data_IF_564672266619
#
_entry.id   IF_564672266619
#
_cell.length_a   1.000
_cell.length_b   1.000
_cell.length_c   1.000
_cell.angle_alpha   90.00
_cell.angle_beta   90.00
_cell.angle_gamma   90.00
#
_symmetry.space_group_name_H-M   'P 1'
#
loop_
_entity.id
_entity.type
_entity.pdbx_description
1 polymer ?
#
# COMPACT_ATOMS: atom_id res chain seq x y z
N UNK A 1 21.31 19.78 -9.61
CA UNK A 1 19.97 20.44 -10.02
C UNK A 1 18.79 19.44 -8.96
N UNK A 2 18.68 20.22 -7.87
CA UNK A 2 17.90 20.12 -7.02
C UNK A 2 15.91 19.41 -7.26
N UNK A 3 15.48 18.22 -6.89
CA UNK A 3 14.17 18.05 -6.98
C UNK A 3 13.53 19.09 -6.17
N UNK A 4 12.40 19.76 -6.87
CA UNK A 4 11.94 21.02 -6.25
C UNK A 4 10.34 20.04 -5.78
N UNK A 5 10.03 20.49 -4.15
CA UNK A 5 9.22 20.42 -3.50
C UNK A 5 8.13 20.94 -3.48
N UNK A 6 6.74 21.01 -3.87
CA UNK A 6 5.89 22.13 -3.59
C UNK A 6 4.52 21.52 -2.78
N UNK A 7 4.06 22.22 -1.68
CA UNK A 7 2.80 22.14 -0.74
C UNK A 7 1.54 22.01 -2.00
N UNK A 8 0.58 21.32 -1.94
CA UNK A 8 -0.43 21.39 -2.38
C UNK A 8 -1.42 21.68 -1.88
N UNK A 9 -3.03 22.58 -2.44
CA UNK A 9 -3.74 23.13 -1.05
C UNK A 9 -4.85 22.49 -1.11
N UNK A 10 -4.93 21.33 -1.12
CA UNK A 10 -5.83 19.82 -1.93
C UNK A 10 -5.87 19.81 -0.22
N UNK A 11 -7.12 19.56 0.71
CA UNK A 11 -7.62 19.18 1.78
C UNK A 11 -9.44 19.07 1.81
N UNK A 12 -9.86 18.10 3.28
CA UNK A 12 -11.13 17.85 3.12
C UNK A 12 -11.18 16.98 1.39
N UNK A 13 -12.88 17.79 1.10
CA UNK A 13 -13.10 17.35 -0.15
C UNK A 13 -12.07 17.46 -1.43
N UNK A 14 -11.56 18.43 -1.23
CA UNK A 14 -10.76 19.01 -2.46
C UNK A 14 -9.23 18.19 -2.77
N UNK A 15 -9.07 17.30 -1.60
CA UNK A 15 -8.12 16.33 -1.60
C UNK A 15 -8.69 15.40 -2.18
N UNK A 16 -10.12 14.37 -1.71
CA UNK A 16 -10.69 13.04 -2.43
C UNK A 16 -10.87 13.85 -3.72
N UNK A 17 -11.61 14.80 -4.26
CA UNK A 17 -11.89 14.82 -5.39
C UNK A 17 -10.33 14.89 -6.57
N UNK A 18 -9.33 15.25 -5.71
CA UNK A 18 -8.18 15.19 -6.67
C UNK A 18 -7.33 13.90 -7.15
N UNK A 19 -7.51 12.96 -5.77
CA UNK A 19 -7.64 11.62 -5.70
C UNK A 19 -8.23 10.39 -6.30
N UNK A 20 -10.05 10.80 -6.56
CA UNK A 20 -10.93 10.17 -7.23
C UNK A 20 -10.36 10.76 -8.57
N UNK A 21 -10.06 11.76 -9.46
CA UNK A 21 -10.02 12.13 -10.41
C UNK A 21 -8.55 11.58 -11.46
N UNK A 22 -7.49 11.55 -10.80
CA UNK A 22 -6.48 10.64 -10.86
C UNK A 22 -6.69 9.30 -10.92
N UNK A 23 -7.14 8.15 -9.83
CA UNK A 23 -7.79 7.01 -10.37
C UNK A 23 -8.98 6.77 -11.36
N UNK A 24 -9.87 7.64 -11.61
CA UNK A 24 -11.15 7.72 -12.78
C UNK A 24 -9.83 8.18 -13.85
N UNK A 25 -9.07 8.65 -14.07
CA UNK A 25 -8.56 9.24 -15.43
C UNK A 25 -7.80 7.82 -16.16
N UNK A 26 -7.22 6.84 -15.03
CA UNK A 26 -6.38 5.78 -15.82
C UNK A 26 -5.30 6.59 -15.88
N UNK A 27 -4.80 7.48 -15.06
CA UNK A 27 -3.42 8.56 -15.49
C UNK A 27 -2.54 7.96 -14.90
N UNK A 28 -2.11 6.69 -13.89
CA UNK A 28 -0.97 6.40 -13.22
C UNK A 28 -1.71 5.81 -12.04
N UNK A 29 -0.43 5.30 -11.18
CA UNK A 29 -0.71 4.23 -9.77
C UNK A 29 -0.53 5.38 -8.62
N UNK A 30 -1.17 4.42 -8.01
CA UNK A 30 -1.23 5.20 -6.28
C UNK A 30 -0.12 3.74 -5.73
N UNK A 31 0.91 3.97 -4.62
CA UNK A 31 2.27 3.32 -4.54
C UNK A 31 1.76 3.76 -2.45
N UNK A 32 1.50 2.46 -2.20
CA UNK A 32 1.49 2.60 -0.82
C UNK A 32 2.33 1.40 -0.02
N UNK A 33 3.09 2.14 0.84
CA UNK A 33 4.10 0.95 2.03
C UNK A 33 5.36 1.84 2.05
N UNK A 34 6.56 1.00 2.58
CA UNK A 34 7.60 1.38 2.60
C UNK A 34 8.97 0.97 1.28
N UNK A 35 9.57 1.86 1.18
CA UNK A 35 11.24 1.29 0.16
C UNK A 35 11.12 -0.12 0.33
N UNK A 36 11.13 -0.94 -0.79
CA UNK A 36 11.14 -2.83 -0.54
C UNK A 36 9.29 -3.28 -0.57
N UNK A 37 8.90 -2.67 -0.15
CA UNK A 37 7.42 -3.22 0.64
C UNK A 37 6.21 -2.39 0.23
N UNK A 38 5.46 -2.61 -0.84
CA UNK A 38 5.09 -1.74 -1.40
C UNK A 38 3.55 -2.33 -2.13
N UNK A 39 2.35 -1.86 -1.89
CA UNK A 39 0.97 -1.95 -3.34
C UNK A 39 1.09 -0.96 -4.18
N UNK A 40 0.92 -1.53 -5.24
CA UNK A 40 0.72 -0.42 -6.61
C UNK A 40 -0.76 -0.46 -6.97
N UNK A 41 -1.56 0.28 -6.83
CA UNK A 41 -2.94 0.59 -7.00
C UNK A 41 -3.46 1.49 -8.37
N UNK A 42 -3.81 0.82 -9.54
CA UNK A 42 -4.43 1.33 -10.44
C UNK A 42 -5.47 0.67 -11.07
N UNK A 43 -6.23 2.08 -11.79
CA UNK A 43 -7.29 1.46 -13.06
C UNK A 43 -6.81 0.78 -14.42
N UNK A 44 -7.45 0.10 -14.89
CA UNK A 44 -6.66 0.17 -16.77
C UNK A 44 -7.64 1.03 -16.94
N UNK A 45 -7.68 1.64 -18.37
CA UNK A 45 -8.42 2.69 -18.96
C UNK A 45 -9.76 2.20 -19.33
N UNK A 46 -10.17 0.78 -19.11
CA UNK A 46 -11.20 0.36 -19.81
C UNK A 46 -12.11 -0.60 -18.59
N UNK A 47 -11.54 -0.45 -17.47
CA UNK A 47 -11.81 -1.42 -16.21
C UNK A 47 -13.06 -0.68 -15.24
N UNK A 48 -13.95 -0.70 -15.24
CA UNK A 48 -15.20 -0.38 -14.07
C UNK A 48 -14.22 -0.36 -13.22
N UNK A 49 -14.98 0.53 -12.20
CA UNK A 49 -14.61 1.46 -10.83
C UNK A 49 -15.52 1.61 -10.12
N UNK A 50 -15.81 1.38 -8.33
CA UNK A 50 -16.44 1.86 -8.33
C UNK A 50 -16.10 3.11 -7.02
N UNK A 51 -16.73 4.31 -6.87
CA UNK A 51 -16.32 5.23 -6.13
C UNK A 51 -17.51 5.07 -4.90
N UNK A 52 -16.75 5.16 -3.48
CA UNK A 52 -17.57 5.83 -2.72
C UNK A 52 -17.26 6.39 -1.68
N UNK A 53 -18.07 7.68 -0.96
CA UNK A 53 -17.16 8.38 -0.17
C UNK A 53 -18.28 8.66 0.80
N UNK A 54 -17.66 8.50 1.99
CA UNK A 54 -18.53 8.92 3.15
C UNK A 54 -17.82 9.58 4.09
N UNK A 55 -18.45 11.45 4.58
CA UNK A 55 -17.62 11.72 5.43
C UNK A 55 -16.32 12.64 4.45
N UNK A 56 -15.24 12.17 5.55
CA UNK A 56 -13.92 12.70 4.99
C UNK A 56 -12.84 11.22 4.20
N UNK A 57 -14.02 10.26 4.10
CA UNK A 57 -13.26 8.75 3.41
C UNK A 57 -13.91 8.84 2.04
N UNK A 58 -12.81 8.42 1.48
CA UNK A 58 -13.32 7.87 -0.23
C UNK A 58 -12.76 6.47 -0.07
N UNK A 59 -13.53 5.62 -0.95
CA UNK A 59 -12.79 4.07 -1.22
C UNK A 59 -13.14 3.79 -2.35
N UNK A 60 -12.45 3.61 -3.54
CA UNK A 60 -12.56 3.26 -4.96
C UNK A 60 -11.79 1.86 -5.08
N UNK A 61 -12.41 1.16 -5.39
CA UNK A 61 -12.65 -0.24 -6.01
C UNK A 61 -12.69 -0.78 -7.70
N UNK A 62 -11.56 -1.37 -8.06
CA UNK A 62 -12.01 -2.21 -8.90
C UNK A 62 -12.02 -4.11 -8.93
N UNK A 63 -12.34 -4.51 -9.61
CA UNK A 63 -12.30 -6.04 -9.60
C UNK A 63 -11.13 -6.34 -8.86
N UNK A 64 -9.58 -5.98 -8.95
CA UNK A 64 -8.39 -6.69 -8.94
C UNK A 64 -7.73 -5.67 -7.97
N UNK A 65 -8.34 -4.62 -7.37
CA UNK A 65 -7.65 -3.62 -5.88
C UNK A 65 -8.23 -2.88 -5.29
N UNK A 66 -8.43 -2.14 -4.37
CA UNK A 66 -8.89 -1.57 -3.71
C UNK A 66 -7.93 -0.04 -2.99
N UNK A 67 -8.46 1.05 -2.79
CA UNK A 67 -7.60 2.30 -2.03
C UNK A 67 -9.11 2.67 -0.94
N UNK A 68 -8.74 2.61 0.45
CA UNK A 68 -9.47 3.71 1.24
C UNK A 68 -8.15 5.07 1.81
N UNK A 69 -8.72 5.72 1.28
CA UNK A 69 -8.05 7.31 1.86
C UNK A 69 -9.16 7.93 2.94
N UNK A 70 -8.19 8.40 4.16
CA UNK A 70 -8.97 9.49 4.92
C UNK A 70 -8.56 10.83 4.66
N UNK A 71 -9.29 11.33 4.00
CA UNK A 71 -8.66 13.48 4.53
C UNK A 71 -8.66 13.78 5.81
N UNK A 72 -7.44 12.89 6.40
CA UNK A 72 -7.53 13.80 7.93
C UNK A 72 -6.84 15.20 7.16
N UNK A 73 -7.29 16.02 8.65
CA UNK A 73 -6.66 17.28 8.47
C UNK A 73 -5.36 17.36 8.47
N UNK A 74 -4.33 16.73 8.80
CA UNK A 74 -3.00 16.53 9.08
C UNK A 74 -2.20 15.79 7.24
N UNK A 75 -3.34 15.18 6.79
CA UNK A 75 -2.96 14.83 5.42
C UNK A 75 -2.30 16.11 4.76
N UNK A 76 -1.07 15.77 3.72
CA UNK A 76 -0.77 16.96 3.32
C UNK A 76 -0.46 16.41 1.74
N UNK A 77 -0.96 16.93 0.64
CA UNK A 77 -0.34 16.63 -0.86
C UNK A 77 1.22 17.68 -0.92
N UNK A 78 2.20 16.53 -1.32
CA UNK A 78 2.92 17.33 -2.00
C UNK A 78 2.93 16.64 -3.71
N UNK A 79 3.41 17.93 -4.46
CA UNK A 79 3.79 17.66 -5.88
C UNK A 79 5.43 17.51 -5.80
N UNK A 80 6.30 16.63 -6.13
CA UNK A 80 7.17 16.50 -6.15
C UNK A 80 7.86 16.45 -8.04
N UNK A 81 8.82 17.50 -8.22
CA UNK A 81 9.27 17.75 -9.79
C UNK A 81 10.38 16.79 -10.31
N UNK A 82 10.15 15.74 -11.39
CA UNK A 82 11.50 15.05 -11.20
C UNK A 82 11.87 15.57 -12.32
N UNK A 83 13.50 15.53 -12.44
CA UNK A 83 14.48 15.72 -13.66
C UNK A 83 13.50 15.55 -14.90
N UNK A 84 12.91 14.28 -15.18
CA UNK A 84 12.70 13.25 -16.07
C UNK A 84 11.61 13.49 -15.92
N UNK A 85 9.96 13.59 -16.71
CA UNK A 85 8.37 13.18 -16.80
C UNK A 85 7.97 14.13 -15.84
N UNK A 86 6.88 13.64 -16.14
CA UNK A 86 5.58 14.71 -15.06
C UNK A 86 6.10 14.59 -13.28
N UNK A 87 5.50 15.64 -12.84
CA UNK A 87 5.86 15.58 -11.34
C UNK A 87 4.72 14.38 -10.83
N UNK A 88 5.66 13.69 -9.35
CA UNK A 88 4.65 12.80 -8.49
C UNK A 88 4.21 13.90 -7.78
N UNK A 89 2.79 12.99 -6.99
CA UNK A 89 2.58 13.51 -6.33
C UNK A 89 2.65 12.69 -4.75
N UNK A 90 3.11 13.28 -3.46
CA UNK A 90 3.33 12.85 -1.93
C UNK A 90 2.29 12.94 -1.27
N UNK A 91 1.44 11.87 -0.91
CA UNK A 91 0.57 12.26 0.15
C UNK A 91 1.12 11.84 1.67
N UNK A 92 1.25 12.54 2.19
CA UNK A 92 2.10 12.62 3.71
C UNK A 92 1.85 12.83 4.55
N UNK A 93 2.02 12.48 6.12
CA UNK A 93 1.49 13.37 7.04
C UNK A 93 2.59 13.67 8.26
N UNK A 94 2.56 14.12 9.57
CA UNK A 94 3.10 14.53 9.85
C UNK A 94 4.24 13.34 10.61
N UNK A 95 5.35 13.16 11.22
CA UNK A 95 5.90 11.86 11.30
C UNK A 95 5.11 11.64 12.81
N UNK A 96 5.17 12.15 13.50
CA UNK A 96 4.42 12.02 14.95
C UNK A 96 3.11 11.22 14.68
N UNK A 97 2.08 11.33 13.43
CA UNK A 97 1.21 11.26 13.57
C UNK A 97 1.28 9.30 12.74
N UNK A 98 2.18 9.10 12.53
CA UNK A 98 2.33 7.59 11.79
C UNK A 98 2.64 7.10 13.06
N UNK A 99 1.75 6.03 13.46
CA UNK A 99 1.87 5.38 14.51
C UNK A 99 1.45 3.88 14.46
N UNK A 100 1.40 3.37 13.25
CA UNK A 100 1.01 1.92 12.78
C UNK A 100 2.37 1.44 13.98
N UNK A 101 1.32 0.59 14.48
CA UNK A 101 2.10 -0.71 15.39
C UNK A 101 2.23 -1.66 14.78
N UNK A 102 3.86 -1.76 14.97
CA UNK A 102 4.93 -2.29 14.14
C UNK A 102 5.13 -3.90 14.41
N UNK A 103 5.04 -4.94 13.74
CA UNK A 103 5.43 -6.38 14.11
C UNK A 103 6.53 -6.62 13.33
N UNK A 104 7.74 -7.10 14.66
CA UNK A 104 8.81 -7.09 14.20
C UNK A 104 8.75 -8.62 13.32
N UNK A 105 7.82 -9.49 13.40
CA UNK A 105 8.15 -11.47 12.79
C UNK A 105 6.96 -11.30 13.00
N UNK A 106 6.12 -12.55 11.94
CA UNK A 106 4.94 -13.12 11.44
C UNK A 106 3.85 -13.11 12.38
N UNK A 107 2.72 -12.14 12.52
CA UNK A 107 1.91 -12.00 13.39
C UNK A 107 0.70 -12.32 13.35
N UNK A 108 -0.04 -13.00 14.03
CA UNK A 108 -1.12 -12.94 13.21
C UNK A 108 -2.12 -11.77 14.02
N UNK A 109 -3.08 -11.13 13.24
CA UNK A 109 -3.70 -10.15 13.68
C UNK A 109 -5.30 -10.48 13.95
N UNK A 110 -6.05 -11.75 13.76
CA UNK A 110 -7.09 -12.07 13.90
C UNK A 110 -7.89 -11.59 12.17
N UNK A 111 -9.41 -12.01 12.54
CA UNK A 111 -10.47 -11.68 11.21
C UNK A 111 -9.53 -10.02 10.81
N UNK A 112 -10.21 -9.69 9.82
CA UNK A 112 -10.34 -8.78 9.09
C UNK A 112 -11.60 -8.58 8.43
N UNK A 113 -11.80 -7.40 9.36
CA UNK A 113 -13.50 -6.62 9.86
C UNK A 113 -13.44 -5.42 8.85
N UNK A 114 -12.12 -4.95 7.83
CA UNK A 114 -12.10 -4.09 7.56
C UNK A 114 -12.08 -4.35 6.15
N UNK A 115 -12.27 -5.28 5.54
CA UNK A 115 -11.98 -5.70 4.02
C UNK A 115 -12.52 -4.13 2.82
N UNK A 116 -11.91 -4.21 2.00
CA UNK A 116 -12.95 -3.58 0.92
C UNK A 116 -12.65 -4.38 -0.36
N UNK A 117 -11.99 -5.30 -0.25
CA UNK A 117 -12.33 -6.59 -1.74
C UNK A 117 -13.29 -7.53 -1.22
N UNK A 118 -14.29 -8.18 -1.47
CA UNK A 118 -15.13 -8.93 -1.54
C UNK A 118 -14.29 -10.78 -1.30
N UNK A 119 -13.24 -10.77 -1.69
CA UNK A 119 -12.48 -11.95 -1.70
C UNK A 119 -11.54 -11.91 -0.77
N UNK A 120 -12.22 -13.01 0.45
CA UNK A 120 -11.80 -13.79 1.33
C UNK A 120 -11.91 -12.78 2.92
N UNK A 121 -13.22 -11.92 2.46
CA UNK A 121 -13.50 -10.88 3.68
C UNK A 121 -14.14 -11.66 4.91
N UNK A 122 -13.30 -10.85 5.77
CA UNK A 122 -13.58 -11.74 7.37
C UNK A 122 -12.62 -12.30 7.13
N UNK A 123 -11.73 -12.59 6.68
CA UNK A 123 -10.46 -13.87 6.54
C UNK A 123 -9.30 -12.95 8.17
N UNK A 124 -8.58 -14.37 8.24
CA UNK A 124 -7.63 -14.62 9.14
C UNK A 124 -6.17 -13.17 8.47
N UNK A 125 -5.76 -12.22 9.38
CA UNK A 125 -4.82 -11.38 8.55
C UNK A 125 -3.66 -11.36 9.33
N UNK A 126 -2.35 -11.60 8.67
CA UNK A 126 -1.00 -11.94 8.62
C UNK A 126 -0.09 -10.80 8.78
N UNK A 127 0.29 -9.68 9.52
CA UNK A 127 1.36 -9.14 9.39
C UNK A 127 2.83 -9.98 9.12
N UNK A 128 3.28 -9.35 8.32
CA UNK A 128 4.44 -9.96 7.57
C UNK A 128 5.75 -9.51 8.30
N UNK A 129 5.97 -8.39 9.16
CA UNK A 129 7.04 -8.83 10.66
C UNK A 129 7.67 -7.19 9.86
N UNK A 130 7.55 -6.70 9.33
CA UNK A 130 9.28 -5.64 8.70
C UNK A 130 9.07 -4.76 9.98
N UNK A 131 8.75 -4.61 10.39
CA UNK A 131 9.16 -3.87 11.50
C UNK A 131 9.12 -2.34 11.36
N UNK A 132 7.62 -1.90 10.82
CA UNK A 132 8.05 -0.36 9.77
C UNK A 132 6.76 0.52 10.77
N UNK A 133 6.93 1.54 10.89
CA UNK A 133 5.93 2.39 11.18
C UNK A 133 4.83 3.09 10.67
N UNK A 134 5.86 3.11 9.24
CA UNK A 134 5.27 4.31 8.33
C UNK A 134 4.49 3.23 7.48
N UNK A 135 4.47 2.05 7.66
CA UNK A 135 3.30 1.11 6.24
C UNK A 135 3.38 -0.27 7.37
N UNK A 136 1.96 -0.90 6.77
CA UNK A 136 2.11 -2.37 7.32
C UNK A 136 1.58 -3.16 6.39
N UNK A 137 2.37 -4.29 6.10
CA UNK A 137 2.37 -5.05 4.78
C UNK A 137 1.95 -6.31 5.45
N UNK A 138 0.53 -6.87 5.00
CA UNK A 138 -0.30 -7.93 5.39
C UNK A 138 -1.00 -9.14 4.35
N UNK A 139 -1.42 -10.23 5.01
CA UNK A 139 -1.91 -11.05 4.06
C UNK A 139 -3.50 -11.57 4.60
N UNK A 140 -3.94 -11.35 3.65
CA UNK A 140 -5.81 -11.37 4.51
C UNK A 140 -5.77 -13.37 3.38
N UNK A 141 -5.67 -14.31 4.50
CA UNK A 141 -6.14 -15.70 4.18
C UNK A 141 -7.27 -15.81 4.26
N UNK A 142 -7.69 -16.70 3.47
CA UNK A 142 -8.83 -17.78 3.26
C UNK A 142 -8.20 -19.40 4.30
N UNK A 143 -9.59 -19.87 5.34
CA UNK A 143 -8.92 -20.73 6.48
C UNK A 143 -7.72 -21.65 6.04
N UNK A 144 -7.82 -22.12 5.01
CA UNK A 144 -6.45 -23.11 4.81
C UNK A 144 -5.57 -22.82 4.38
N UNK A 145 -5.05 -21.57 4.10
CA UNK A 145 -3.46 -20.19 4.32
C UNK A 145 -3.58 -20.06 5.47
N UNK A 146 -5.02 -19.75 6.09
CA UNK A 146 -4.78 -19.40 8.16
C UNK A 146 -3.92 -20.59 8.50
N UNK A 147 -4.50 -22.00 8.18
CA UNK A 147 -4.14 -23.13 9.41
C UNK A 147 -2.58 -23.07 9.09
N UNK A 148 -1.90 -22.75 7.26
CA UNK A 148 -0.52 -23.25 6.95
C UNK A 148 -0.05 -22.11 7.43
N UNK A 149 -0.53 -20.92 7.76
CA UNK A 149 0.71 -20.04 8.14
C UNK A 149 0.68 -19.59 9.45
N UNK A 150 -0.45 -19.69 10.71
CA UNK A 150 -0.63 -20.00 11.62
C UNK A 150 0.77 -20.58 12.35
N UNK A 151 1.35 -22.09 12.17
CA UNK A 151 2.23 -22.49 13.02
C UNK A 151 3.47 -21.94 12.85
N UNK A 152 3.60 -20.55 12.03
CA UNK A 152 5.33 -19.91 11.47
C UNK A 152 4.68 -18.65 12.11
N UNK A 153 3.99 -18.13 12.72
CA UNK A 153 3.91 -17.14 13.55
C UNK A 153 5.03 -17.19 14.71
N UNK A 154 5.20 -15.47 15.16
CA UNK A 154 6.82 -15.28 15.65
C UNK A 154 8.12 -15.72 14.92
N UNK A 155 8.15 -15.65 13.81
CA UNK A 155 9.51 -16.40 12.50
C UNK A 155 9.59 -14.34 12.29
N UNK A 156 10.64 -14.54 12.33
CA UNK A 156 11.43 -12.61 12.22
C UNK A 156 11.68 -12.52 10.38
N UNK A 157 11.62 -11.68 9.82
CA UNK A 157 11.27 -11.09 8.30
C UNK A 157 12.92 -11.52 8.59
N UNK A 158 13.85 -11.94 7.35
CA UNK A 158 12.67 -12.46 6.11
C UNK A 158 12.26 -14.08 6.04
N UNK A 159 13.02 -14.44 7.34
CA UNK A 159 12.99 -15.98 7.47
C UNK A 159 11.53 -16.56 7.47
N UNK A 160 10.52 -15.87 7.95
CA UNK A 160 9.15 -15.92 7.48
C UNK A 160 8.99 -16.45 6.09
N UNK A 161 9.80 -15.37 4.97
CA UNK A 161 8.64 -16.26 3.97
C UNK A 161 9.49 -17.15 3.52
N UNK A 162 10.48 -17.63 3.46
CA UNK A 162 11.37 -19.15 3.23
C UNK A 162 10.64 -20.21 3.90
N UNK A 163 9.37 -19.69 5.00
CA UNK A 163 8.57 -20.81 5.27
C UNK A 163 7.12 -21.04 4.63
N UNK A 164 6.73 -20.11 4.11
CA UNK A 164 5.05 -19.40 3.78
C UNK A 164 4.90 -19.43 2.38
N UNK A 165 6.64 -18.98 1.76
CA UNK A 165 6.14 -18.39 0.52
C UNK A 165 5.36 -19.56 -0.90
N UNK A 166 5.66 -20.83 -0.93
CA UNK A 166 5.31 -21.66 -1.92
C UNK A 166 3.58 -22.06 -1.43
N UNK A 167 2.79 -21.73 -0.17
CA UNK A 167 1.34 -21.68 0.51
C UNK A 167 1.36 -20.55 -0.09
N UNK A 168 1.32 -18.96 0.08
CA UNK A 168 1.33 -17.75 -0.08
C UNK A 168 1.02 -17.91 -1.87
N UNK A 169 2.23 -18.02 -2.64
CA UNK A 169 2.05 -18.46 -4.32
C UNK A 169 1.28 -18.92 -4.68
N UNK A 170 0.78 -20.10 -3.84
CA UNK A 170 -0.23 -20.65 -4.60
C UNK A 170 -1.66 -20.42 -4.39
N UNK A 171 -2.01 -19.80 -2.96
CA UNK A 171 -3.06 -19.50 -2.73
C UNK A 171 -3.58 -18.21 -3.16
N UNK A 172 -2.13 -17.34 -4.03
CA UNK A 172 -2.40 -15.55 -3.87
C UNK A 172 -3.40 -14.73 -3.25
N UNK A 173 -3.21 -14.57 -2.04
CA UNK A 173 -4.13 -14.40 -0.99
C UNK A 173 -4.34 -12.73 -1.12
N UNK A 174 -5.36 -11.70 -0.99
CA UNK A 174 -5.30 -10.40 -0.75
C UNK A 174 -4.24 -9.93 -0.18
N UNK A 175 -3.56 -9.05 -0.76
CA UNK A 175 -2.11 -8.29 0.00
C UNK A 175 -3.12 -7.17 0.23
N UNK A 176 -2.86 -6.57 1.49
CA UNK A 176 -3.21 -5.34 2.04
C UNK A 176 -2.00 -4.87 2.87
N UNK A 177 -2.55 -3.39 2.22
CA UNK A 177 -1.09 -2.77 2.77
C UNK A 177 -1.62 -1.46 3.80
N UNK A 178 -1.07 -1.19 5.01
CA UNK A 178 -1.92 0.16 5.74
C UNK A 178 -0.62 0.76 5.80
N UNK A 179 -1.12 1.93 5.85
CA UNK A 179 -0.26 3.53 5.89
C UNK A 179 -0.76 4.67 6.82
N UNK A 180 -0.69 5.52 7.24
CA UNK A 180 -1.25 6.59 7.97
C UNK A 180 -2.26 7.09 7.04
N UNK A 181 -3.61 7.21 7.62
CA UNK A 181 -4.96 7.43 6.53
C UNK A 181 -5.32 6.91 5.47
N UNK A 182 -4.20 5.64 5.00
CA UNK A 182 -4.71 5.04 3.87
C UNK A 182 -4.74 3.60 4.12
N UNK A 183 -5.32 2.79 3.26
CA UNK A 183 -5.46 1.06 3.02
C UNK A 183 -5.58 0.50 1.17
N UNK A 184 -4.83 0.20 1.17
CA UNK A 184 -4.54 -0.45 0.07
C UNK A 184 -4.85 -1.68 -0.25
N UNK A 185 -5.54 -2.91 -1.25
CA UNK A 185 -5.41 -4.29 -1.15
C UNK A 185 -5.31 -3.71 -2.62
N UNK A 186 -4.46 -5.48 -2.83
CA UNK A 186 -4.47 -5.95 -4.30
C UNK A 186 -4.51 -7.47 -4.26
N UNK A 187 -5.55 -7.85 -5.16
CA UNK A 187 -6.37 -9.10 -5.30
C UNK A 187 -5.67 -9.50 -6.98
N UNK A 188 -4.38 -9.34 -7.23
CA UNK A 188 -4.22 -9.95 -8.24
C UNK A 188 -2.74 -11.15 -8.10
N UNK A 189 -3.06 -12.09 -9.33
CA UNK A 189 -2.27 -13.59 -9.14
C UNK A 189 -0.68 -12.98 -9.00
N UNK A 190 0.14 -14.35 -7.79
CA UNK A 190 1.31 -13.82 -7.53
C UNK A 190 2.28 -14.16 -8.93
N UNK A 191 2.96 -13.97 -8.94
CA UNK A 191 4.08 -13.94 -10.02
C UNK A 191 5.59 -15.05 -9.28
N UNK A 192 6.25 -15.91 -9.62
CA UNK A 192 7.07 -16.29 -8.86
C UNK A 192 8.19 -15.33 -9.21
N UNK A 193 9.06 -15.57 -7.82
CA UNK A 193 10.21 -14.69 -8.18
C UNK A 193 11.01 -14.75 -9.14
N UNK A 194 11.32 -13.57 -9.92
CA UNK A 194 12.35 -13.09 -11.30
C UNK A 194 11.36 -13.15 -12.28
N UNK A 195 10.21 -13.59 -12.30
CA UNK A 195 9.19 -13.30 -13.47
C UNK A 195 8.41 -12.20 -13.94
N UNK A 196 8.10 -11.91 -14.37
CA UNK A 196 7.55 -10.77 -15.17
C UNK A 196 6.69 -9.83 -13.84
N UNK A 197 6.52 -8.98 -13.62
CA UNK A 197 5.45 -8.04 -12.56
C UNK A 197 4.05 -8.37 -13.70
N UNK A 198 2.76 -8.87 -13.11
CA UNK A 198 1.76 -8.98 -13.41
C UNK A 198 0.94 -7.19 -14.27
N UNK A 199 0.12 -7.53 -15.34
CA UNK A 199 -0.10 -6.51 -15.77
C UNK A 199 -1.07 -5.70 -15.25
N UNK A 200 -0.94 -3.83 -14.43
CA UNK A 200 -2.18 -3.68 -13.46
C UNK A 200 -1.74 -3.90 -11.96
N UNK A 201 -2.50 -4.02 -11.44
CA UNK A 201 -2.24 -3.41 -9.85
C UNK A 201 -1.16 -5.00 -8.87
N UNK A 202 -0.53 -4.79 -8.36
CA UNK A 202 0.82 -5.92 -8.06
C UNK A 202 1.26 -4.96 -6.71
N UNK A 203 1.49 -6.15 -6.24
CA UNK A 203 2.59 -6.00 -4.72
C UNK A 203 4.04 -5.93 -4.97
N UNK A 204 5.21 -5.23 -4.28
CA UNK A 204 6.18 -5.82 -4.42
C UNK A 204 7.06 -5.89 -3.06
N UNK A 205 8.07 -7.04 -3.00
CA UNK A 205 8.44 -7.31 -1.67
C UNK A 205 10.02 -7.41 -2.34
N UNK A 206 10.80 -6.66 -1.99
CA UNK A 206 12.07 -6.57 -2.64
C UNK A 206 13.26 -6.27 -0.58
N UNK A 207 13.45 -7.97 -0.88
CA UNK A 207 14.02 -8.35 0.83
C UNK A 207 15.55 -7.20 0.89
N UNK A 208 16.62 -6.73 -0.16
CA UNK A 208 17.37 -6.09 -0.43
C UNK A 208 17.14 -4.62 0.19
N UNK A 209 15.98 -4.15 -0.70
CA UNK A 209 15.14 -2.59 -0.23
C UNK A 209 14.95 -2.26 1.33
N UNK A 210 14.29 -3.88 1.69
CA UNK A 210 13.40 -4.07 2.94
C UNK A 210 14.93 -3.50 3.90
N UNK A 211 15.67 -4.48 3.63
CA UNK A 211 16.74 -4.74 4.74
C UNK A 211 17.31 -2.95 4.70
N UNK A 212 17.72 -2.32 3.69
CA UNK A 212 18.05 -0.76 4.11
C UNK A 212 17.86 -0.04 4.97
N UNK A 213 16.29 -0.41 5.64
CA UNK A 213 15.69 0.27 7.29
C UNK A 213 15.19 1.77 6.42
N UNK A 214 14.98 2.16 5.23
CA UNK A 214 14.45 3.18 4.77
C UNK A 214 12.82 3.19 4.43
N UNK A 215 12.25 4.13 5.18
CA UNK A 215 10.48 4.05 5.02
C UNK A 215 10.26 4.33 3.45
N UNK A 216 10.86 6.09 3.04
CA UNK A 216 10.40 6.52 1.96
C UNK A 216 11.57 6.15 0.80
N UNK A 217 11.17 6.06 -0.25
CA UNK A 217 12.36 5.92 -1.11
C UNK A 217 13.10 6.71 -1.46
N UNK A 218 14.46 6.85 -1.67
CA UNK A 218 15.64 7.53 -1.53
C UNK A 218 15.55 8.77 -2.55
N UNK A 219 14.49 8.33 -3.42
CA UNK A 219 14.57 9.00 -4.97
C UNK A 219 13.49 9.80 -4.56
N UNK A 220 12.75 10.20 -3.64
CA UNK A 220 11.59 11.01 -3.65
C UNK A 220 12.07 11.85 -1.89
N UNK A 221 12.05 12.88 -2.56
CA UNK A 221 12.73 13.93 -1.30
C UNK A 221 11.71 14.80 -0.64
N UNK A 222 11.12 13.95 0.34
CA UNK A 222 9.78 14.21 1.04
C UNK A 222 10.22 14.94 2.02
N UNK A 223 9.74 16.43 2.50
CA UNK A 223 10.59 17.58 3.87
C UNK A 223 10.82 16.75 5.04
N UNK A 224 11.70 16.97 5.57
CA UNK A 224 11.80 16.17 6.95
C UNK A 224 10.54 16.17 7.97
N UNK A 225 10.35 15.60 9.09
CA UNK A 225 8.87 15.53 9.91
C UNK A 225 7.99 14.72 9.38
N UNK A 226 7.85 14.09 7.95
CA UNK A 226 7.12 14.05 6.80
C UNK A 226 7.28 12.19 6.86
N UNK A 227 6.20 11.33 7.31
CA UNK A 227 5.77 10.00 6.83
C UNK A 227 4.90 9.78 5.80
N UNK A 228 5.53 8.71 4.59
CA UNK A 228 4.20 8.87 3.50
C UNK A 228 3.19 7.87 3.44
N UNK A 229 2.06 8.51 3.19
CA UNK A 229 0.66 7.37 3.19
C UNK A 229 0.77 6.85 1.86
N UNK A 230 0.96 7.58 0.29
CA UNK A 230 1.07 6.68 -1.12
C UNK A 230 1.40 7.87 -1.38
N UNK A 231 2.35 7.61 -3.03
CA UNK A 231 2.97 8.24 -3.99
C UNK A 231 1.98 8.72 -5.05
N UNK A 232 1.55 9.09 -5.97
CA UNK A 232 1.16 8.78 -6.90
C UNK A 232 2.05 9.53 -8.31
N UNK A 233 2.45 7.93 -9.06
CA UNK A 233 2.76 7.96 -9.97
C UNK A 233 2.38 8.59 -11.27
N UNK A 234 2.32 9.61 -12.27
CA UNK A 234 1.81 9.52 -13.20
C UNK A 234 2.07 8.34 -14.46
N UNK A 235 1.26 8.43 -15.20
CA UNK A 235 2.10 7.34 -16.54
C UNK A 235 2.58 8.28 -17.69
#
# INVERSE_FOLDING_TARGET
MGLTVRRLHWQGDELLDEVEARFASASGSFVAGVHGAAAEVLRAPDEAFEAQRNGAVLTLRTGRAALRLEAAVYLTAFEIQRADGAPLIALAVPSGRARLAAAHALTDLGPDDDNLLARDAGGHRFDVGLGRRAARFTLRCPDDLARAIAPHCGTPWPDCMGRIDAAVLAASPVRVVEAPCLRAEVDTEMTPPGGTPPDGPHTRLTPDDIAQGVDTPPSVPLPEDYALSALFYPA
#
